data_IF_929037609979
#
_entry.id   IF_929037609979
#
_cell.length_a   1.000
_cell.length_b   1.000
_cell.length_c   1.000
_cell.angle_alpha   90.00
_cell.angle_beta   90.00
_cell.angle_gamma   90.00
#
_symmetry.space_group_name_H-M   'P 1'
#
loop_
_entity.id
_entity.type
_entity.pdbx_description
1 polymer ?
#
# COMPACT_ATOMS: atom_id res chain seq x y z
N UNK A 1 -19.38 -5.45 -2.81
CA UNK A 1 -19.12 -5.31 -1.80
C UNK A 1 -17.92 -4.35 -1.78
N UNK A 2 -17.94 -2.89 -1.39
CA UNK A 2 -17.32 -1.78 -2.07
C UNK A 2 -15.95 -2.11 -2.64
N UNK A 3 -15.13 -2.90 -1.45
CA UNK A 3 -13.92 -2.81 -1.87
C UNK A 3 -13.37 -3.50 -3.15
N UNK A 4 -14.40 -4.50 -3.64
CA UNK A 4 -14.16 -5.68 -4.62
C UNK A 4 -14.09 -4.46 -5.99
N UNK A 5 -14.72 -3.22 -5.99
CA UNK A 5 -15.31 -2.08 -6.71
C UNK A 5 -14.30 -1.06 -7.10
N UNK A 6 -13.84 -1.22 -5.04
CA UNK A 6 -12.63 -0.22 -5.21
C UNK A 6 -11.33 -0.90 -5.85
N UNK A 7 -11.11 -1.94 -5.86
CA UNK A 7 -9.76 -3.08 -6.52
C UNK A 7 -9.76 -2.63 -7.68
N UNK A 8 -10.93 -2.47 -8.56
CA UNK A 8 -11.12 -2.46 -10.17
C UNK A 8 -10.51 -1.08 -10.44
N UNK A 9 -11.16 -0.09 -9.54
CA UNK A 9 -10.65 1.36 -9.76
C UNK A 9 -8.85 1.51 -9.50
N UNK A 10 -8.30 0.87 -8.75
CA UNK A 10 -6.93 1.03 -8.88
C UNK A 10 -5.98 0.39 -9.94
N UNK A 11 -7.06 -0.44 -11.11
CA UNK A 11 -6.32 -0.30 -11.91
C UNK A 11 -6.93 0.21 -13.34
N UNK A 12 -7.70 1.38 -13.10
CA UNK A 12 -7.80 2.50 -13.80
C UNK A 12 -6.95 3.13 -14.62
N UNK A 13 -7.16 3.51 -16.11
CA UNK A 13 -6.03 3.88 -16.97
C UNK A 13 -5.97 5.67 -16.45
N UNK A 14 -6.87 6.03 -15.74
CA UNK A 14 -6.48 7.65 -14.81
C UNK A 14 -5.54 7.38 -13.73
N UNK A 15 -4.69 7.94 -13.49
CA UNK A 15 -3.45 7.48 -12.38
C UNK A 15 -4.45 8.71 -11.00
N UNK A 16 -4.76 9.19 -11.41
CA UNK A 16 -5.89 10.09 -10.16
C UNK A 16 -6.85 9.15 -9.42
N UNK A 17 -7.41 8.52 -10.30
CA UNK A 17 -8.64 7.47 -10.01
C UNK A 17 -8.03 6.34 -9.03
N UNK A 18 -7.28 5.27 -9.67
CA UNK A 18 -6.19 4.54 -9.30
C UNK A 18 -5.49 4.97 -8.02
N UNK A 19 -5.39 6.46 -8.01
CA UNK A 19 -4.53 6.60 -6.15
C UNK A 19 -5.80 7.08 -5.40
N UNK A 20 -6.64 7.54 -5.68
CA UNK A 20 -7.86 7.80 -4.94
C UNK A 20 -8.64 6.49 -4.26
N UNK A 21 -8.48 5.49 -4.99
CA UNK A 21 -8.75 4.38 -4.69
C UNK A 21 -8.20 3.70 -4.13
N UNK A 22 -6.54 3.88 -4.30
CA UNK A 22 -5.80 3.07 -3.31
C UNK A 22 -6.00 3.62 -1.66
N UNK A 23 -6.08 5.15 -1.77
CA UNK A 23 -5.94 6.19 -1.02
C UNK A 23 -7.42 5.42 -0.06
N UNK A 24 -8.16 5.31 -0.57
CA UNK A 24 -9.46 5.14 0.01
C UNK A 24 -9.47 3.56 0.96
N UNK A 25 -8.81 2.14 0.17
CA UNK A 25 -9.11 1.63 0.51
C UNK A 25 -7.71 1.64 1.72
N UNK A 26 -6.78 1.98 1.98
CA UNK A 26 -5.78 2.30 3.27
C UNK A 26 -6.70 2.56 4.29
N UNK A 27 -7.88 3.93 3.83
CA UNK A 27 -8.42 4.93 5.13
C UNK A 27 -9.68 3.61 5.41
N UNK A 28 -9.82 2.45 4.89
CA UNK A 28 -10.94 2.03 5.50
C UNK A 28 -10.44 0.87 6.13
N UNK A 29 -8.67 0.37 5.62
CA UNK A 29 -8.18 -0.65 6.24
C UNK A 29 -7.53 0.01 7.93
N UNK A 30 -7.47 1.28 7.97
CA UNK A 30 -7.73 1.55 9.57
C UNK A 30 -8.38 0.92 10.30
N UNK A 31 -9.62 0.24 10.28
CA UNK A 31 -9.98 -0.76 11.02
C UNK A 31 -9.21 -2.38 10.53
N UNK A 32 -8.24 -2.51 9.69
CA UNK A 32 -7.97 -3.83 10.03
C UNK A 32 -8.62 -4.56 9.36
N UNK A 33 -9.09 -5.10 8.33
CA UNK A 33 -9.19 -6.17 7.65
C UNK A 33 -7.94 -6.60 6.38
N UNK A 34 -7.80 -7.63 7.03
CA UNK A 34 -6.78 -8.63 5.82
C UNK A 34 -6.98 -8.38 4.91
N UNK A 35 -8.45 -8.25 3.87
CA UNK A 35 -8.68 -7.91 3.00
C UNK A 35 -8.28 -6.52 2.45
N UNK A 36 -8.47 -5.98 3.16
CA UNK A 36 -7.47 -4.60 2.66
C UNK A 36 -6.03 -4.74 2.03
N UNK A 37 -5.38 -5.08 2.98
CA UNK A 37 -4.06 -5.43 2.72
C UNK A 37 -3.70 -6.30 1.63
N UNK A 38 -4.42 -7.43 1.26
CA UNK A 38 -4.63 -8.71 0.37
C UNK A 38 -4.96 -7.77 -0.77
N UNK A 39 -5.83 -7.00 -0.98
CA UNK A 39 -5.83 -6.21 -2.19
C UNK A 39 -4.35 -4.98 -2.10
N UNK A 40 -4.20 -4.79 -1.27
CA UNK A 40 -2.84 -3.35 -1.61
C UNK A 40 -1.71 -4.21 -2.02
N UNK A 41 -1.48 -5.46 -1.60
CA UNK A 41 -0.41 -6.43 -1.67
C UNK A 41 -0.78 -6.85 -3.17
N UNK A 42 -1.92 -7.56 -3.54
CA UNK A 42 -1.95 -7.65 -4.88
C UNK A 42 -2.05 -6.65 -6.00
N UNK A 43 -2.25 -5.27 -5.69
CA UNK A 43 -1.61 -4.39 -6.32
C UNK A 43 -0.42 -4.17 -7.00
N UNK A 44 0.90 -4.72 -5.82
CA UNK A 44 2.47 -4.44 -5.62
C UNK A 44 2.71 -5.18 -7.08
N UNK A 45 2.03 -6.63 -7.15
CA UNK A 45 2.12 -7.62 -7.97
C UNK A 45 1.88 -6.95 -9.62
N UNK A 46 1.53 -5.98 -9.94
CA UNK A 46 0.92 -5.51 -11.08
C UNK A 46 2.58 -4.77 -11.49
N UNK A 47 3.51 -4.12 -10.55
CA UNK A 47 4.48 -4.36 -11.39
C UNK A 47 4.70 -2.38 -12.19
N UNK A 48 3.37 -1.73 -11.67
CA UNK A 48 3.50 -0.15 -12.19
C UNK A 48 3.95 0.48 -11.15
N UNK A 49 5.05 1.64 -11.18
CA UNK A 49 5.75 2.33 -10.62
C UNK A 49 4.83 3.11 -10.32
N UNK A 50 3.73 4.35 -10.41
CA UNK A 50 2.84 4.71 -9.94
C UNK A 50 1.68 4.13 -9.23
N UNK A 51 1.20 2.77 -9.05
CA UNK A 51 0.80 2.02 -8.93
C UNK A 51 1.32 2.06 -7.33
N UNK A 52 2.53 1.08 -7.65
CA UNK A 52 3.45 0.60 -6.24
C UNK A 52 3.80 1.96 -5.40
N UNK A 53 3.46 2.87 -5.70
CA UNK A 53 4.20 4.04 -4.98
C UNK A 53 2.95 4.72 -4.00
N UNK A 54 1.73 4.99 -4.58
CA UNK A 54 0.54 5.19 -4.14
C UNK A 54 0.43 3.85 -3.05
N UNK A 55 0.91 2.64 -3.59
CA UNK A 55 0.38 1.71 -2.34
C UNK A 55 1.26 1.62 -1.12
N UNK A 56 2.57 1.94 -1.41
CA UNK A 56 3.69 1.63 -0.44
C UNK A 56 3.28 2.94 0.65
N UNK A 57 2.67 4.25 -0.40
CA UNK A 57 2.63 5.35 0.84
C UNK A 57 1.31 5.37 1.43
N UNK A 58 0.20 4.71 0.81
CA UNK A 58 -0.96 4.26 1.47
C UNK A 58 -0.56 3.75 3.05
N UNK A 59 0.06 2.46 2.62
CA UNK A 59 0.45 1.13 3.43
C UNK A 59 1.61 2.26 4.48
N UNK A 60 2.34 3.05 4.49
CA UNK A 60 3.06 3.72 5.18
C UNK A 60 2.18 4.87 6.12
N UNK A 61 0.82 5.42 5.60
CA UNK A 61 0.14 6.28 6.50
C UNK A 61 -0.73 5.71 7.00
N UNK A 62 -0.98 3.96 6.91
CA UNK A 62 -1.30 3.25 8.03
C UNK A 62 -0.68 2.73 9.08
N UNK A 63 0.62 2.42 9.04
CA UNK A 63 1.39 2.48 9.76
C UNK A 63 1.90 3.56 10.96
N UNK A 64 1.87 4.63 10.10
CA UNK A 64 2.17 6.18 10.86
C UNK A 64 0.95 6.09 12.11
N UNK A 65 -0.78 5.79 11.26
CA UNK A 65 -1.97 5.39 12.08
C UNK A 65 -2.16 4.50 13.45
N UNK A 66 -1.75 3.28 12.70
CA UNK A 66 -1.78 2.10 13.74
C UNK A 66 -0.48 1.55 13.19
N UNK A 67 0.59 1.44 14.46
CA UNK A 67 1.60 1.36 14.16
C UNK A 67 1.75 -0.89 14.79
N UNK A 68 0.72 -1.19 15.21
CA UNK A 68 0.55 -2.28 15.15
C UNK A 68 0.49 -3.52 13.57
N UNK A 69 0.30 -2.37 12.56
CA UNK A 69 0.14 -3.05 10.94
C UNK A 69 1.80 -3.08 10.49
N UNK A 70 2.62 -2.71 11.49
CA UNK A 70 4.21 -2.52 10.94
C UNK A 70 4.65 -4.18 10.28
N UNK A 71 4.64 -4.79 11.02
CA UNK A 71 4.94 -6.79 10.81
C UNK A 71 4.51 -6.96 9.35
N UNK A 72 2.86 -6.98 9.45
CA UNK A 72 2.43 -7.03 7.87
C UNK A 72 2.51 -6.18 6.67
N UNK A 73 2.94 -4.76 6.87
CA UNK A 73 3.32 -3.84 5.66
C UNK A 73 4.36 -4.48 5.56
N UNK A 74 5.14 -4.41 6.13
CA UNK A 74 6.86 -5.20 6.05
C UNK A 74 6.86 -6.44 5.25
N UNK A 75 6.25 -7.63 5.95
CA UNK A 75 5.81 -9.22 4.82
C UNK A 75 5.36 -8.03 3.33
N UNK A 76 4.47 -7.52 3.36
CA UNK A 76 3.50 -7.26 2.29
C UNK A 76 4.65 -6.57 1.03
N UNK A 77 5.84 -5.45 1.82
CA UNK A 77 6.83 -4.85 1.06
C UNK A 77 8.32 -5.73 0.50
N UNK A 78 8.42 -6.74 1.51
CA UNK A 78 9.59 -7.27 1.07
C UNK A 78 9.73 -7.90 -0.23
N UNK A 79 8.91 -7.97 -0.17
CA UNK A 79 8.54 -8.44 -2.28
C UNK A 79 9.20 -7.38 -3.37
N UNK A 80 8.80 -5.83 -2.78
CA UNK A 80 8.71 -5.20 -3.66
C UNK A 80 10.26 -4.18 -3.94
N UNK A 81 11.14 -4.13 -2.66
CA UNK A 81 12.50 -4.20 -2.95
C UNK A 81 13.07 -3.09 -4.34
N UNK A 82 12.86 -3.61 -5.09
CA UNK A 82 13.79 -3.94 -6.81
C UNK A 82 12.77 -1.91 -6.76
N UNK A 83 11.53 -2.02 -7.09
CA UNK A 83 11.29 -0.61 -7.38
C UNK A 83 11.22 0.82 -6.51
N UNK A 84 11.69 0.59 -4.85
CA UNK A 84 11.81 1.57 -4.48
C UNK A 84 13.12 2.39 -4.61
N UNK A 85 14.24 1.58 -4.75
CA UNK A 85 15.31 2.07 -4.92
C UNK A 85 15.39 4.13 -5.86
N UNK A 86 14.67 4.44 -5.94
CA UNK A 86 15.12 5.33 -6.91
C UNK A 86 14.51 6.70 -6.16
N UNK A 87 13.67 6.55 -4.74
CA UNK A 87 13.23 7.65 -3.94
C UNK A 87 13.19 7.43 -2.94
N UNK A 88 14.85 7.59 -2.38
CA UNK A 88 15.19 8.38 -1.16
C UNK A 88 14.46 7.94 -0.10
N UNK A 89 13.94 7.18 0.81
CA UNK A 89 13.46 6.79 2.04
C UNK A 89 14.25 5.37 2.30
N UNK A 90 15.36 5.76 2.59
CA UNK A 90 15.40 4.33 3.53
C UNK A 90 14.34 4.35 5.01
N UNK A 91 13.50 3.66 4.83
CA UNK A 91 12.80 4.05 6.49
C UNK A 91 13.70 3.82 7.83
N UNK A 92 14.02 4.10 8.26
CA UNK A 92 14.53 4.15 9.81
C UNK A 92 13.53 3.00 10.39
N UNK A 93 12.94 2.07 10.35
CA UNK A 93 12.23 1.49 10.85
C UNK A 93 12.90 0.20 11.62
N UNK A 94 14.20 0.33 11.55
CA UNK A 94 15.23 -0.75 12.49
C UNK A 94 16.27 0.46 13.62
N UNK A 95 15.71 0.92 13.78
CA UNK A 95 15.90 2.11 14.90
C UNK A 95 15.66 2.26 16.47
N UNK A 96 15.11 0.74 17.25
CA UNK A 96 14.72 0.41 18.39
C UNK A 96 14.91 -0.46 18.67
N UNK A 97 16.04 -1.56 18.85
CA UNK A 97 16.25 -2.34 19.69
C UNK A 97 17.33 -2.23 20.81
#
# INVERSE_FOLDING_TARGET
MILDELRGYCTDVNTDTAQAAISAIGGIGRSYSDRCLEILTGLLGLKQEHITSAVVQTMRDLVWVCPQCSDTVCEALEGCEDTLLDSQVRPIWHATI
#
